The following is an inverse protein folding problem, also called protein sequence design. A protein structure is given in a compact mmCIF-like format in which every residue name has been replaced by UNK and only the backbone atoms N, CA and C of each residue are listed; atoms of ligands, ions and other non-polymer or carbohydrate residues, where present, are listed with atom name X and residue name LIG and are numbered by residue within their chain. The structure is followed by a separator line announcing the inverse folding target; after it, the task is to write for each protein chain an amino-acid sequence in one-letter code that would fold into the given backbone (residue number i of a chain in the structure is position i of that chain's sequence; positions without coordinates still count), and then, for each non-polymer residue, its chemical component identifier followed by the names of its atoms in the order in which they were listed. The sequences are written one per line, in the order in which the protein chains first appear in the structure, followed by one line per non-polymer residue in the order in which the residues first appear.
data_IF_569569456492
#
_entry.id   IF_569569456492
#
_cell.length_a   1.000
_cell.length_b   1.000
_cell.length_c   1.000
_cell.angle_alpha   90.00
_cell.angle_beta   90.00
_cell.angle_gamma   90.00
#
_symmetry.space_group_name_H-M   'P 1'
#
loop_
_entity.id
_entity.type
_entity.pdbx_description
1 polymer ?
#
# COMPACT_ATOMS: atom_id res chain seq x y z
N UNK A 1 31.89 78.07 27.60
CA UNK A 1 32.84 77.02 27.49
C UNK A 1 31.68 75.90 26.72
N UNK A 2 31.94 75.38 25.34
CA UNK A 2 31.57 73.90 24.98
C UNK A 2 30.14 73.93 24.76
N UNK A 3 29.51 72.72 23.91
CA UNK A 3 30.29 72.76 22.65
C UNK A 3 29.09 73.04 21.48
N UNK A 4 29.20 72.52 20.50
CA UNK A 4 28.69 72.86 19.43
C UNK A 4 28.35 71.91 18.50
N UNK A 5 27.46 70.62 18.09
CA UNK A 5 27.19 69.85 17.40
C UNK A 5 26.33 69.64 16.14
N UNK A 6 27.02 69.36 15.15
CA UNK A 6 26.84 69.78 13.62
C UNK A 6 26.24 68.51 13.09
N UNK A 7 24.95 67.94 12.46
CA UNK A 7 24.58 67.06 11.98
C UNK A 7 23.73 67.96 10.41
N UNK A 8 24.34 67.33 9.63
CA UNK A 8 23.41 67.23 8.28
C UNK A 8 22.77 65.86 7.92
N UNK A 9 22.17 65.99 6.65
CA UNK A 9 21.00 64.94 6.72
C UNK A 9 21.80 63.68 5.94
N UNK A 10 21.17 62.80 6.33
CA UNK A 10 21.88 61.10 5.55
C UNK A 10 20.00 61.05 5.20
N UNK A 11 20.06 60.70 3.60
CA UNK A 11 18.65 60.20 3.16
C UNK A 11 18.88 59.01 3.10
N UNK A 12 18.02 58.20 3.46
CA UNK A 12 18.31 56.43 3.13
C UNK A 12 17.11 56.87 2.10
N UNK A 13 17.86 56.37 1.11
CA UNK A 13 17.31 55.99 -0.22
C UNK A 13 15.96 54.49 0.36
N UNK A 14 14.63 54.68 0.56
CA UNK A 14 14.01 53.67 0.60
C UNK A 14 13.92 52.69 -1.03
N UNK A 15 14.56 51.70 -1.19
CA UNK A 15 14.17 50.64 -2.58
C UNK A 15 12.98 49.85 -1.92
N UNK A 16 11.96 50.71 -1.83
CA UNK A 16 10.50 49.82 -2.00
C UNK A 16 10.09 50.01 -3.60
N UNK A 17 10.55 48.88 -4.44
CA UNK A 17 9.78 48.69 -5.76
C UNK A 17 9.08 47.29 -5.20
N UNK A 18 8.08 47.10 -4.26
CA UNK A 18 7.10 46.29 -4.30
C UNK A 18 5.95 46.58 -5.35
N UNK A 19 6.17 46.37 -6.59
CA UNK A 19 5.03 46.85 -7.81
C UNK A 19 3.95 46.29 -6.77
N UNK A 20 2.81 47.76 -6.99
CA UNK A 20 1.70 47.42 -6.21
C UNK A 20 0.70 46.58 -7.04
N UNK A 21 0.49 45.55 -6.59
CA UNK A 21 -0.78 44.99 -7.51
C UNK A 21 -1.97 45.27 -8.01
N UNK A 22 -2.21 45.50 -8.62
CA UNK A 22 -3.32 46.56 -9.23
C UNK A 22 -4.47 45.37 -9.09
N UNK A 23 -5.26 46.35 -9.27
CA UNK A 23 -7.14 45.44 -8.98
C UNK A 23 -7.52 44.96 -10.48
N UNK A 24 -6.57 45.38 -11.46
CA UNK A 24 -6.45 44.76 -13.05
C UNK A 24 -5.81 43.48 -13.26
N UNK A 25 -5.02 43.42 -12.36
CA UNK A 25 -3.70 41.93 -12.16
C UNK A 25 -4.69 41.49 -11.74
N UNK A 26 -5.20 41.62 -10.25
CA UNK A 26 -6.03 40.67 -9.38
C UNK A 26 -7.60 40.23 -10.59
N UNK A 27 -7.88 40.84 -11.50
CA UNK A 27 -9.15 40.22 -12.16
C UNK A 27 -8.75 39.90 -13.22
N UNK A 28 -7.69 39.86 -13.71
CA UNK A 28 -6.98 39.05 -14.82
C UNK A 28 -6.64 37.71 -14.25
N UNK A 29 -5.66 37.63 -13.08
CA UNK A 29 -5.65 36.20 -12.66
C UNK A 29 -7.04 35.57 -12.27
N UNK A 30 -8.08 36.18 -12.07
CA UNK A 30 -9.54 35.58 -11.40
C UNK A 30 -10.14 35.32 -12.54
N UNK A 31 -9.77 35.74 -13.50
CA UNK A 31 -10.64 35.13 -14.56
C UNK A 31 -9.64 34.21 -14.76
N UNK A 32 -8.44 33.97 -15.42
CA UNK A 32 -7.55 32.72 -15.84
C UNK A 32 -7.80 31.70 -14.97
N UNK A 33 -8.28 31.97 -13.29
CA UNK A 33 -8.51 30.82 -13.17
C UNK A 33 -9.86 30.17 -13.03
N UNK A 34 -10.88 31.00 -13.27
CA UNK A 34 -12.40 30.36 -13.47
C UNK A 34 -12.19 29.46 -14.97
N UNK A 35 -11.63 29.81 -15.85
CA UNK A 35 -11.07 29.71 -17.15
C UNK A 35 -10.51 28.22 -17.12
N UNK A 36 -9.80 28.04 -16.45
CA UNK A 36 -8.73 27.27 -16.16
C UNK A 36 -9.65 25.72 -15.12
N UNK A 37 -10.95 26.21 -14.21
CA UNK A 37 -11.79 25.58 -13.34
C UNK A 37 -13.03 25.07 -14.60
N UNK A 38 -13.12 26.08 -15.36
CA UNK A 38 -14.13 25.54 -16.27
C UNK A 38 -13.87 24.50 -17.12
N UNK A 39 -12.18 24.60 -18.17
CA UNK A 39 -11.73 23.02 -18.65
C UNK A 39 -11.60 21.88 -17.26
N UNK A 40 -11.17 22.27 -16.47
CA UNK A 40 -11.28 21.00 -15.29
C UNK A 40 -12.31 20.61 -15.30
N UNK A 41 -13.63 21.19 -14.82
CA UNK A 41 -14.91 20.27 -15.02
C UNK A 41 -15.29 19.58 -16.10
N UNK A 42 -14.98 20.55 -17.61
CA UNK A 42 -15.21 19.26 -18.30
C UNK A 42 -14.45 18.23 -18.75
N UNK A 43 -13.44 18.50 -18.16
CA UNK A 43 -12.20 17.24 -18.55
C UNK A 43 -12.91 15.75 -17.31
N UNK A 44 -13.31 16.28 -16.47
CA UNK A 44 -13.69 15.62 -15.53
C UNK A 44 -15.31 15.04 -15.33
N UNK A 45 -16.40 15.51 -16.17
CA UNK A 45 -17.17 14.91 -17.09
C UNK A 45 -16.57 13.88 -17.98
N UNK A 46 -15.75 14.69 -18.92
CA UNK A 46 -15.22 13.22 -20.18
C UNK A 46 -14.95 12.17 -19.40
N UNK A 47 -14.28 12.10 -18.04
CA UNK A 47 -13.88 11.13 -17.50
C UNK A 47 -14.91 10.38 -17.21
N UNK A 48 -15.85 11.06 -16.29
CA UNK A 48 -17.12 10.30 -15.79
C UNK A 48 -18.03 9.60 -16.98
N UNK A 49 -18.35 10.28 -18.24
CA UNK A 49 -18.57 9.57 -19.40
C UNK A 49 -17.91 8.38 -19.57
N UNK A 50 -16.37 8.30 -19.35
CA UNK A 50 -15.73 7.24 -19.96
C UNK A 50 -15.65 6.11 -18.69
N UNK A 51 -15.90 6.39 -17.85
CA UNK A 51 -16.16 5.21 -16.51
C UNK A 51 -17.51 4.70 -16.58
N UNK A 52 -18.61 5.39 -16.94
CA UNK A 52 -20.13 4.44 -17.09
C UNK A 52 -19.89 4.00 -18.62
N UNK A 53 -19.28 4.20 -19.49
CA UNK A 53 -19.00 3.59 -20.74
C UNK A 53 -18.46 1.98 -20.56
N UNK A 54 -17.12 2.24 -19.60
CA UNK A 54 -16.70 1.14 -18.83
C UNK A 54 -17.73 -0.43 -18.47
N UNK A 55 -18.58 0.60 -17.32
CA UNK A 55 -18.99 -0.11 -16.45
C UNK A 55 -19.91 -0.81 -16.96
N UNK A 56 -20.87 -0.18 -18.17
CA UNK A 56 -21.78 -0.82 -18.89
C UNK A 56 -21.18 -1.90 -20.03
N UNK A 57 -20.16 -1.75 -20.52
CA UNK A 57 -19.52 -3.10 -21.00
C UNK A 57 -19.30 -3.97 -20.24
N UNK A 58 -18.51 -3.88 -18.53
CA UNK A 58 -18.57 -4.95 -18.15
C UNK A 58 -19.73 -5.75 -17.53
N UNK A 59 -21.10 -5.18 -17.67
CA UNK A 59 -22.15 -5.40 -17.08
C UNK A 59 -23.21 -6.35 -18.48
N UNK A 60 -22.45 -6.50 -19.81
CA UNK A 60 -23.12 -6.75 -20.73
C UNK A 60 -22.71 -7.97 -21.25
N UNK A 61 -22.05 -9.16 -20.70
CA UNK A 61 -21.51 -9.93 -21.60
C UNK A 61 -21.83 -11.28 -20.81
N UNK A 62 -22.73 -11.21 -19.39
CA UNK A 62 -23.73 -12.22 -18.92
C UNK A 62 -24.80 -12.49 -19.67
N UNK A 63 -25.13 -12.32 -20.47
CA UNK A 63 -26.65 -12.56 -21.05
C UNK A 63 -26.83 -12.88 -22.19
N UNK A 64 -26.16 -14.23 -22.59
CA UNK A 64 -26.34 -15.20 -24.14
C UNK A 64 -25.97 -16.38 -23.23
N UNK A 65 -26.80 -17.42 -22.98
CA UNK A 65 -27.22 -18.56 -23.37
C UNK A 65 -28.43 -19.45 -21.83
N UNK A 66 -29.23 -18.94 -22.18
CA UNK A 66 -30.15 -19.78 -22.77
C UNK A 66 -30.39 -21.11 -22.16
N UNK A 67 -31.54 -22.16 -21.36
CA UNK A 67 -31.95 -23.45 -20.87
C UNK A 67 -31.25 -24.20 -19.82
N UNK A 68 -31.56 -24.63 -18.66
CA UNK A 68 -33.68 -25.31 -18.29
C UNK A 68 -33.65 -25.06 -17.05
N UNK A 69 -34.77 -24.60 -16.21
CA UNK A 69 -35.69 -25.77 -15.63
C UNK A 69 -35.78 -26.71 -15.54
N UNK A 70 -36.31 -27.74 -14.53
CA UNK A 70 -37.76 -27.27 -13.81
C UNK A 70 -37.74 -28.00 -12.08
N UNK A 71 -38.60 -26.87 -11.58
CA UNK A 71 -39.81 -27.68 -10.61
C UNK A 71 -39.36 -27.13 -9.03
N UNK A 72 -40.20 -26.76 -8.63
CA UNK A 72 -40.56 -26.44 -7.13
C UNK A 72 -40.77 -27.58 -6.13
N UNK A 73 -40.82 -27.94 -5.30
CA UNK A 73 -42.03 -28.40 -4.03
C UNK A 73 -41.38 -27.65 -2.69
N UNK A 74 -42.70 -27.63 -1.88
CA UNK A 74 -43.04 -26.25 -0.71
C UNK A 74 -42.77 -26.70 0.58
N UNK A 75 -42.63 -25.56 1.57
CA UNK A 75 -42.88 -26.07 2.91
C UNK A 75 -42.52 -26.52 3.65
N UNK A 76 -42.01 -25.59 5.11
CA UNK A 76 -42.41 -25.39 6.44
C UNK A 76 -41.20 -25.97 7.54
N UNK A 77 -41.07 -24.69 8.18
CA UNK A 77 -40.67 -24.75 9.34
C UNK A 77 -38.96 -24.87 9.73
N UNK A 78 -38.11 -23.72 10.59
CA UNK A 78 -37.80 -23.82 11.70
C UNK A 78 -36.20 -23.73 11.48
N UNK A 79 -35.57 -22.56 12.42
CA UNK A 79 -33.83 -22.69 11.85
C UNK A 79 -32.92 -23.27 12.48
N UNK A 80 -32.29 -23.72 11.74
CA UNK A 80 -30.96 -24.62 11.66
C UNK A 80 -29.67 -23.90 11.53
N UNK A 81 -28.56 -23.60 12.29
CA UNK A 81 -27.60 -22.76 12.45
C UNK A 81 -26.86 -23.76 10.90
N UNK A 82 -26.33 -23.06 10.17
CA UNK A 82 -25.48 -22.63 9.05
C UNK A 82 -23.95 -23.06 9.78
N UNK A 83 -23.69 -24.09 10.16
CA UNK A 83 -21.74 -24.62 9.75
C UNK A 83 -21.48 -23.90 9.44
N UNK A 84 -20.47 -22.73 10.02
CA UNK A 84 -19.29 -22.01 9.25
C UNK A 84 -18.41 -23.44 8.64
N UNK A 85 -18.20 -23.65 7.66
CA UNK A 85 -17.18 -24.01 7.24
C UNK A 85 -15.52 -23.68 7.82
N UNK A 86 -14.45 -24.00 8.43
CA UNK A 86 -13.31 -23.45 8.86
C UNK A 86 -12.36 -22.89 7.75
N UNK A 87 -12.60 -22.13 7.03
CA UNK A 87 -11.60 -21.66 6.43
C UNK A 87 -12.01 -20.28 5.19
N UNK A 88 -13.72 -20.25 5.49
CA UNK A 88 -14.25 -19.27 4.35
C UNK A 88 -14.72 -17.83 4.70
N UNK A 89 -14.20 -16.90 4.59
CA UNK A 89 -14.39 -15.77 4.88
C UNK A 89 -15.47 -15.54 4.03
N UNK A 90 -16.05 -14.24 4.45
CA UNK A 90 -17.48 -13.50 4.22
C UNK A 90 -16.91 -12.15 3.17
N UNK A 91 -17.06 -12.41 1.88
CA UNK A 91 -16.38 -11.22 1.36
C UNK A 91 -16.79 -9.94 0.90
N UNK A 92 -17.92 -9.75 2.28
CA UNK A 92 -17.94 -8.11 2.44
C UNK A 92 -17.53 -8.08 4.51
N UNK A 93 -16.46 -8.69 4.52
CA UNK A 93 -15.97 -8.14 6.04
C UNK A 93 -15.00 -7.50 5.23
N UNK A 94 -14.88 -6.07 6.03
CA UNK A 94 -13.17 -5.34 5.50
C UNK A 94 -12.52 -5.87 6.92
N UNK A 95 -11.56 -5.77 6.56
CA UNK A 95 -10.34 -6.78 7.33
C UNK A 95 -10.23 -5.26 8.22
N UNK A 96 -10.13 -5.25 9.89
CA UNK A 96 -9.58 -4.14 10.52
C UNK A 96 -10.88 -3.19 11.07
N UNK A 97 -11.67 -3.16 11.75
CA UNK A 97 -11.72 -2.14 12.67
C UNK A 97 -10.83 -1.84 13.94
N UNK A 98 -9.60 -1.75 13.96
CA UNK A 98 -8.90 -1.85 14.93
C UNK A 98 -9.72 -1.34 16.54
N UNK A 99 -9.80 -2.53 17.32
CA UNK A 99 -10.15 -2.57 18.60
C UNK A 99 -9.84 -1.09 19.24
N UNK A 100 -10.66 -0.61 20.04
CA UNK A 100 -10.11 0.63 20.42
C UNK A 100 -9.30 1.12 21.84
N UNK A 101 -8.51 0.15 21.52
CA UNK A 101 -7.89 0.13 22.39
C UNK A 101 -6.21 0.26 21.62
N UNK A 102 -5.49 0.95 20.96
CA UNK A 102 -4.50 1.20 20.19
C UNK A 102 -3.25 1.46 21.27
N UNK A 103 -2.91 0.53 22.37
CA UNK A 103 -1.87 1.00 23.07
C UNK A 103 -0.47 0.73 21.94
N UNK A 104 -0.07 2.14 21.94
CA UNK A 104 1.03 2.61 21.57
C UNK A 104 2.33 1.54 21.38
N UNK A 105 2.50 0.31 20.89
CA UNK A 105 3.44 -0.80 21.02
C UNK A 105 4.89 0.24 20.31
N UNK A 106 5.12 1.12 21.14
CA UNK A 106 6.95 1.73 20.12
C UNK A 106 7.58 0.79 20.03
N UNK A 107 7.58 -0.67 19.33
CA UNK A 107 8.88 -1.27 19.12
C UNK A 107 7.42 -2.53 17.63
N UNK A 108 8.67 -2.36 16.59
CA UNK A 108 8.29 -3.35 15.64
C UNK A 108 8.99 -4.34 16.08
N UNK A 109 8.25 -5.64 16.86
CA UNK A 109 8.48 -6.67 17.05
C UNK A 109 7.81 -8.02 17.10
N UNK A 110 8.04 -9.00 16.16
CA UNK A 110 7.12 -10.22 15.90
C UNK A 110 6.83 -10.73 17.21
N UNK A 111 5.64 -11.62 17.73
CA UNK A 111 5.52 -12.32 18.31
C UNK A 111 6.33 -13.34 17.98
N UNK A 112 6.74 -14.27 19.36
CA UNK A 112 7.65 -15.32 19.57
C UNK A 112 7.01 -16.53 19.02
N UNK A 113 8.08 -17.37 18.52
CA UNK A 113 7.39 -18.41 17.02
C UNK A 113 7.32 -17.74 16.02
N UNK A 114 7.86 -16.51 15.50
CA UNK A 114 7.48 -15.94 14.33
C UNK A 114 8.46 -17.00 13.19
N UNK A 115 8.01 -17.09 11.81
CA UNK A 115 9.02 -17.91 11.39
C UNK A 115 10.31 -17.25 10.44
N UNK A 116 11.19 -17.33 10.00
CA UNK A 116 12.44 -16.97 9.90
C UNK A 116 13.34 -17.10 10.67
N UNK A 117 14.97 -16.64 10.42
CA UNK A 117 16.16 -16.40 10.81
C UNK A 117 15.35 -14.88 12.02
N UNK A 118 15.79 -14.90 13.17
CA UNK A 118 15.45 -14.06 14.57
C UNK A 118 16.22 -13.34 15.18
N UNK A 119 16.44 -12.68 15.12
CA UNK A 119 17.60 -11.59 15.98
C UNK A 119 17.02 -11.44 17.83
N UNK A 120 17.69 -10.59 17.94
CA UNK A 120 17.24 -9.76 19.09
C UNK A 120 15.70 -8.70 18.78
N UNK A 121 15.00 -8.55 19.93
CA UNK A 121 14.16 -8.03 19.64
C UNK A 121 12.64 -8.82 18.57
N UNK A 122 12.94 -10.54 18.03
CA UNK A 122 12.23 -10.82 17.22
C UNK A 122 12.60 -10.38 15.86
N UNK A 123 13.31 -9.35 15.17
CA UNK A 123 13.94 -8.69 14.52
C UNK A 123 14.15 -10.29 13.27
N UNK A 124 13.92 -9.96 12.18
CA UNK A 124 14.23 -10.41 11.00
C UNK A 124 15.95 -10.41 10.71
N UNK A 125 16.50 -11.50 10.11
CA UNK A 125 18.11 -11.15 10.29
C UNK A 125 17.89 -11.68 8.52
N UNK A 126 18.63 -10.67 7.67
CA UNK A 126 18.64 -11.04 6.50
C UNK A 126 20.64 -11.56 5.67
N UNK A 127 21.38 -11.48 6.71
CA UNK A 127 22.61 -11.80 6.38
C UNK A 127 23.09 -13.41 6.90
N UNK A 128 22.94 -13.33 8.16
CA UNK A 128 23.35 -14.57 8.68
C UNK A 128 23.16 -16.11 7.96
N UNK A 129 24.39 -16.70 7.85
CA UNK A 129 24.53 -18.11 6.94
C UNK A 129 23.57 -18.84 7.47
N UNK A 130 22.46 -19.35 6.45
CA UNK A 130 22.35 -20.86 6.67
C UNK A 130 21.29 -21.42 7.46
N UNK A 131 20.43 -20.57 7.67
CA UNK A 131 19.14 -21.42 8.58
C UNK A 131 18.81 -22.81 7.52
N UNK A 132 19.20 -24.04 8.49
CA UNK A 132 18.82 -25.25 8.47
C UNK A 132 17.35 -25.25 7.19
N UNK A 133 17.65 -26.31 6.46
CA UNK A 133 16.79 -26.58 5.25
C UNK A 133 15.50 -27.16 6.00
N UNK A 134 15.69 -27.81 7.57
CA UNK A 134 14.55 -28.36 7.93
C UNK A 134 13.97 -27.53 8.81
N UNK A 135 14.22 -26.55 9.29
CA UNK A 135 13.71 -25.11 10.05
C UNK A 135 13.02 -24.25 9.37
N UNK A 136 13.61 -24.55 7.69
CA UNK A 136 12.52 -23.83 6.87
C UNK A 136 11.35 -24.34 6.47
N UNK A 137 11.15 -25.44 6.90
CA UNK A 137 9.92 -26.54 6.33
C UNK A 137 8.78 -26.20 7.35
N UNK A 138 8.40 -25.33 8.10
CA UNK A 138 7.82 -24.95 9.39
C UNK A 138 7.48 -23.55 8.85
N UNK A 139 8.10 -22.82 8.17
CA UNK A 139 7.76 -21.40 7.69
C UNK A 139 6.55 -21.44 7.12
N UNK A 140 5.69 -22.19 6.03
CA UNK A 140 4.72 -22.30 5.28
C UNK A 140 3.69 -22.25 5.99
N UNK A 141 3.66 -22.98 7.39
CA UNK A 141 2.83 -23.18 8.40
C UNK A 141 1.94 -22.30 8.71
N UNK A 142 2.93 -21.18 9.13
CA UNK A 142 2.89 -19.51 9.49
C UNK A 142 2.18 -18.83 8.50
N UNK A 143 1.68 -19.37 7.38
CA UNK A 143 1.22 -18.41 6.30
C UNK A 143 -0.57 -18.65 6.69
N UNK A 144 -1.17 -19.71 7.29
CA UNK A 144 -2.35 -19.80 7.76
C UNK A 144 -3.04 -18.84 9.16
N UNK A 145 -3.47 -17.66 9.11
CA UNK A 145 -4.04 -16.17 10.11
C UNK A 145 -3.47 -16.89 11.12
N UNK A 146 -2.32 -16.79 11.30
CA UNK A 146 -1.56 -17.34 12.68
C UNK A 146 -1.50 -15.70 13.57
N UNK A 147 -0.99 -15.74 14.73
CA UNK A 147 -0.45 -14.82 15.36
C UNK A 147 0.33 -13.71 14.88
N UNK A 148 1.41 -14.50 14.00
CA UNK A 148 2.37 -13.54 12.72
C UNK A 148 1.84 -12.94 12.19
N UNK A 149 0.60 -13.45 11.26
CA UNK A 149 -0.20 -12.73 10.26
C UNK A 149 -0.61 -11.53 10.63
N UNK A 150 -1.65 -12.21 11.67
CA UNK A 150 -2.58 -10.98 12.79
C UNK A 150 -1.37 -9.83 13.14
N UNK A 151 -0.39 -10.02 13.59
CA UNK A 151 0.58 -9.08 13.55
C UNK A 151 1.04 -8.23 12.45
N UNK A 152 1.33 -8.58 11.41
CA UNK A 152 1.84 -8.26 10.45
C UNK A 152 0.82 -7.22 9.59
N UNK A 153 -0.34 -7.78 9.86
CA UNK A 153 -1.60 -7.25 9.71
C UNK A 153 -1.91 -5.82 10.28
N UNK A 154 -1.38 -5.48 11.48
CA UNK A 154 -1.59 -4.23 12.19
C UNK A 154 -0.81 -3.01 11.81
N UNK A 155 0.52 -3.25 10.62
CA UNK A 155 0.92 -2.42 10.35
C UNK A 155 0.73 -2.46 8.68
N UNK A 156 0.21 -3.58 8.04
CA UNK A 156 -0.11 -3.43 6.81
C UNK A 156 -1.22 -4.57 6.24
N UNK A 157 -2.02 -3.95 6.59
CA UNK A 157 -3.65 -4.25 6.19
C UNK A 157 -3.97 -5.06 5.27
N UNK A 158 -3.49 -4.64 3.76
CA UNK A 158 -3.14 -5.05 2.30
C UNK A 158 -2.70 -6.25 2.02
N UNK A 159 -2.37 -7.23 3.17
CA UNK A 159 -1.28 -8.55 3.16
C UNK A 159 -2.52 -9.38 3.02
N UNK A 160 -2.08 -10.37 1.76
CA UNK A 160 -2.63 -10.98 1.16
C UNK A 160 -2.14 -12.37 1.79
N UNK A 161 -2.87 -13.31 2.49
CA UNK A 161 -1.78 -14.55 2.68
C UNK A 161 -2.34 -15.47 1.94
N UNK A 162 -1.86 -16.62 2.08
CA UNK A 162 -1.74 -17.64 1.06
C UNK A 162 -3.66 -18.39 1.30
N UNK A 163 -4.34 -18.46 1.80
CA UNK A 163 -5.80 -18.65 2.46
C UNK A 163 -6.44 -17.37 1.23
N UNK A 164 -6.04 -16.64 1.55
CA UNK A 164 -6.77 -15.56 0.59
C UNK A 164 -6.66 -15.96 -0.97
N UNK A 165 -6.15 -16.63 -1.59
CA UNK A 165 -5.89 -17.29 -3.19
C UNK A 165 -6.99 -18.82 -2.90
N UNK A 166 -7.77 -18.53 -4.81
CA UNK A 166 -8.05 -19.27 -4.69
C UNK A 166 -7.49 -20.51 -5.74
N UNK A 167 -7.20 -21.62 -5.15
CA UNK A 167 -6.49 -22.78 -5.91
C UNK A 167 -6.40 -22.87 -7.37
N UNK A 168 -7.80 -22.61 -7.97
CA UNK A 168 -8.48 -22.76 -9.06
C UNK A 168 -7.71 -22.01 -10.58
N UNK A 169 -7.18 -20.68 -9.77
CA UNK A 169 -6.61 -19.96 -10.45
C UNK A 169 -5.22 -19.96 -10.68
N UNK A 170 -4.40 -20.58 -10.10
CA UNK A 170 -3.04 -20.99 -9.73
C UNK A 170 -2.69 -21.79 -11.02
N UNK A 171 -1.86 -21.14 -11.31
CA UNK A 171 -0.73 -22.06 -13.06
C UNK A 171 0.51 -22.12 -12.68
N UNK A 172 0.94 -23.67 -12.42
CA UNK A 172 2.21 -23.48 -12.03
C UNK A 172 3.47 -22.80 -13.39
N UNK A 173 2.61 -22.95 -14.42
CA UNK A 173 3.64 -22.56 -15.68
C UNK A 173 4.06 -21.40 -15.60
N UNK A 174 3.06 -20.10 -14.64
CA UNK A 174 3.73 -18.75 -14.49
C UNK A 174 5.02 -18.75 -13.19
N UNK A 175 5.19 -19.60 -13.20
CA UNK A 175 6.46 -19.89 -12.08
C UNK A 175 7.42 -19.41 -12.60
N UNK A 176 8.12 -20.07 -14.17
CA UNK A 176 8.89 -19.88 -14.85
C UNK A 176 9.12 -18.75 -15.69
N UNK A 177 7.89 -17.69 -15.66
CA UNK A 177 7.79 -16.72 -16.64
C UNK A 177 8.06 -15.15 -15.91
N UNK A 178 9.04 -14.45 -16.65
CA UNK A 178 9.28 -13.24 -16.50
C UNK A 178 8.39 -12.60 -15.82
N UNK A 179 8.47 -12.23 -14.88
CA UNK A 179 7.38 -11.51 -14.03
C UNK A 179 7.23 -9.61 -14.75
N UNK A 180 6.20 -9.61 -14.96
CA UNK A 180 5.57 -8.49 -15.73
C UNK A 180 6.49 -7.22 -15.81
N UNK A 181 7.51 -7.45 -16.83
CA UNK A 181 8.25 -5.54 -17.20
C UNK A 181 7.60 -4.55 -17.10
N UNK A 182 7.92 -3.81 -16.47
CA UNK A 182 7.04 -2.74 -16.21
C UNK A 182 6.73 -1.95 -14.85
N UNK A 183 6.75 -2.48 -13.69
CA UNK A 183 7.00 -1.97 -12.15
C UNK A 183 8.75 -1.41 -11.95
N UNK A 184 7.99 -0.25 -11.50
CA UNK A 184 9.33 0.41 -10.74
C UNK A 184 10.07 -0.47 -9.83
N UNK A 185 11.41 -0.44 -9.47
CA UNK A 185 11.94 -1.14 -7.88
C UNK A 185 11.19 -0.37 -7.17
N UNK A 186 11.04 -0.80 -5.87
CA UNK A 186 11.43 -0.16 -4.59
C UNK A 186 12.51 -0.18 -4.16
N UNK A 187 13.46 0.92 -3.90
CA UNK A 187 14.58 1.55 -4.00
C UNK A 187 14.76 1.94 -2.48
N UNK A 188 14.43 3.11 -2.52
CA UNK A 188 14.74 4.48 -1.24
C UNK A 188 14.33 4.24 -0.26
N UNK A 189 14.40 4.23 1.10
CA UNK A 189 13.40 4.33 2.01
C UNK A 189 12.81 5.60 2.77
N UNK A 190 13.22 6.87 1.97
CA UNK A 190 12.41 7.85 1.86
C UNK A 190 11.70 7.93 0.93
N UNK A 191 11.36 6.93 0.13
CA UNK A 191 9.91 7.41 -0.98
C UNK A 191 8.73 6.89 -0.61
N UNK A 192 7.85 7.83 -0.68
CA UNK A 192 6.48 7.18 0.29
C UNK A 192 5.66 6.44 -0.28
N UNK A 193 6.11 5.88 -1.93
CA UNK A 193 5.51 5.10 -2.52
C UNK A 193 5.43 4.07 -2.40
N UNK A 194 6.78 3.44 -1.56
CA UNK A 194 7.41 2.04 -1.67
C UNK A 194 6.08 1.07 -1.02
N UNK A 195 4.89 1.64 -0.11
CA UNK A 195 4.06 0.42 0.18
C UNK A 195 2.48 0.60 -0.58
N UNK A 196 2.75 1.41 -2.10
CA UNK A 196 1.57 1.65 -3.05
C UNK A 196 2.41 1.03 -4.11
N UNK A 197 3.69 0.57 -4.51
CA UNK A 197 4.47 -0.19 -5.01
C UNK A 197 4.79 -1.88 -4.52
N UNK A 198 4.67 -1.75 -3.33
CA UNK A 198 4.48 -3.09 -3.01
C UNK A 198 2.55 -3.61 -3.23
N UNK A 199 1.73 -2.77 -2.84
CA UNK A 199 0.92 -2.87 -2.96
C UNK A 199 0.39 -3.36 -4.40
N UNK A 200 1.23 -3.17 -5.56
CA UNK A 200 0.69 -2.90 -7.14
C UNK A 200 1.36 -3.88 -7.34
N UNK A 201 2.58 -4.64 -6.66
CA UNK A 201 3.39 -5.79 -6.93
C UNK A 201 2.61 -7.16 -6.01
N UNK A 202 1.80 -7.16 -5.50
CA UNK A 202 0.91 -7.80 -4.52
C UNK A 202 0.22 -8.05 -5.77
N UNK A 203 -0.53 -6.86 -6.05
CA UNK A 203 -1.89 -7.51 -6.98
C UNK A 203 -1.22 -8.01 -8.66
N UNK A 204 -0.37 -7.70 -8.80
CA UNK A 204 0.27 -8.05 -10.32
C UNK A 204 0.59 -9.76 -9.75
N UNK A 205 1.02 -10.12 -8.47
CA UNK A 205 1.41 -11.66 -8.47
C UNK A 205 0.03 -11.74 -8.21
N UNK A 206 -1.07 -11.65 -7.45
CA UNK A 206 -2.44 -12.04 -7.54
C UNK A 206 -2.80 -12.53 -9.25
N UNK A 207 -2.50 -11.54 -9.89
CA UNK A 207 -3.49 -11.61 -11.35
C UNK A 207 -2.52 -12.52 -12.38
N UNK A 208 -1.39 -12.55 -12.15
CA UNK A 208 -0.42 -13.65 -12.56
C UNK A 208 -0.80 -15.13 -12.10
N UNK A 209 -1.36 -15.11 -11.00
CA UNK A 209 -2.15 -16.56 -10.53
C UNK A 209 -0.73 -17.48 -10.51
N UNK A 210 0.26 -16.80 -9.70
CA UNK A 210 1.28 -17.67 -9.36
C UNK A 210 1.01 -18.00 -7.70
N UNK A 211 1.49 -19.59 -7.60
CA UNK A 211 1.97 -20.19 -6.70
C UNK A 211 2.54 -19.36 -5.19
N UNK A 212 1.92 -18.86 -4.17
CA UNK A 212 2.22 -17.90 -3.57
C UNK A 212 4.08 -18.42 -2.53
N UNK A 213 4.17 -19.69 -2.45
CA UNK A 213 5.59 -20.15 -2.47
C UNK A 213 6.21 -19.71 -3.11
N UNK A 214 6.12 -19.50 -4.56
CA UNK A 214 7.09 -18.45 -5.58
C UNK A 214 7.18 -16.98 -5.40
N UNK A 215 6.48 -16.61 -4.65
CA UNK A 215 5.71 -14.84 -4.75
C UNK A 215 7.53 -14.06 -4.66
N UNK A 216 8.13 -14.50 -3.47
CA UNK A 216 9.62 -13.97 -2.91
C UNK A 216 10.45 -13.79 -4.04
N UNK A 217 10.90 -15.10 -4.80
CA UNK A 217 11.64 -15.24 -6.02
C UNK A 217 10.98 -14.53 -7.10
N UNK A 218 10.25 -14.00 -7.16
CA UNK A 218 9.32 -14.12 -8.71
C UNK A 218 9.93 -12.30 -8.68
N UNK A 219 9.76 -11.77 -7.64
CA UNK A 219 9.75 -10.06 -7.24
C UNK A 219 10.86 -9.77 -6.64
N UNK A 220 12.07 -10.21 -6.27
CA UNK A 220 13.33 -10.39 -5.77
C UNK A 220 14.50 -9.12 -6.21
N UNK A 221 14.11 -8.89 -8.01
CA UNK A 221 14.70 -8.30 -8.51
C UNK A 221 14.40 -6.72 -8.61
N UNK A 222 12.93 -6.65 -8.11
CA UNK A 222 12.19 -5.38 -7.55
C UNK A 222 12.60 -4.40 -6.49
N UNK A 223 14.02 -5.30 -6.00
CA UNK A 223 14.32 -5.07 -4.26
C UNK A 223 16.00 -4.49 -4.53
N UNK A 224 15.83 -2.83 -4.82
CA UNK A 224 17.31 -2.07 -5.09
C UNK A 224 17.57 -1.67 -3.77
N UNK A 225 18.71 -0.72 -4.12
CA UNK A 225 19.25 0.24 -3.46
C UNK A 225 19.14 0.10 -1.54
N UNK A 226 18.74 0.68 -1.06
CA UNK A 226 18.39 0.45 0.43
C UNK A 226 17.31 -1.02 0.72
N UNK A 227 16.96 -1.26 -0.01
CA UNK A 227 16.23 -2.95 0.24
C UNK A 227 17.14 -3.93 -0.55
N UNK A 228 18.08 -3.70 -1.04
CA UNK A 228 19.21 -4.68 -1.42
C UNK A 228 19.13 -6.20 -0.68
N UNK A 229 19.26 -5.54 1.02
CA UNK A 229 19.13 -7.10 1.61
C UNK A 229 17.86 -7.38 1.96
N UNK A 230 16.54 -7.39 1.04
CA UNK A 230 15.60 -8.18 1.13
C UNK A 230 15.74 -8.43 -0.07
N UNK A 231 16.67 -8.10 -1.40
CA UNK A 231 16.88 -8.94 -2.31
C UNK A 231 17.60 -10.45 -2.13
N UNK A 232 18.98 -9.84 -0.90
CA UNK A 232 19.92 -10.81 -0.56
C UNK A 232 19.08 -12.19 -0.01
N UNK A 233 17.97 -11.56 0.64
CA UNK A 233 17.14 -12.42 1.64
C UNK A 233 16.39 -13.34 1.00
N UNK A 234 15.78 -12.77 -0.26
CA UNK A 234 14.79 -13.87 -0.91
C UNK A 234 16.33 -14.71 -1.27
N UNK A 235 16.80 -14.26 -2.30
CA UNK A 235 17.69 -15.16 -2.92
C UNK A 235 18.29 -16.28 -2.31
N UNK A 236 18.81 -15.83 -0.72
CA UNK A 236 19.46 -17.56 -0.21
C UNK A 236 18.95 -17.81 0.95
N UNK A 237 17.61 -16.98 1.34
CA UNK A 237 16.74 -17.87 1.99
C UNK A 237 15.18 -18.78 1.53
N UNK A 238 14.91 -18.03 0.69
CA UNK A 238 13.83 -18.40 -0.15
C UNK A 238 12.55 -17.96 1.04
N UNK A 239 12.39 -17.47 1.33
CA UNK A 239 11.00 -16.71 3.02
C UNK A 239 10.16 -17.11 2.61
N UNK A 240 9.00 -17.18 2.68
CA UNK A 240 7.26 -16.97 2.32
C UNK A 240 6.96 -15.58 2.19
N UNK A 241 5.90 -15.42 1.44
CA UNK A 241 5.76 -13.55 1.11
C UNK A 241 5.34 -12.72 2.57
N UNK A 242 4.89 -13.17 3.79
CA UNK A 242 4.89 -12.55 4.85
C UNK A 242 5.92 -12.02 5.21
N UNK A 243 7.17 -12.68 5.29
CA UNK A 243 8.08 -12.24 5.62
C UNK A 243 9.13 -11.66 4.52
N UNK A 244 8.80 -11.59 3.25
CA UNK A 244 9.28 -10.71 2.55
C UNK A 244 8.82 -9.06 2.93
N UNK A 245 7.62 -9.30 3.08
CA UNK A 245 6.78 -8.17 3.15
C UNK A 245 7.34 -7.72 4.90
N UNK A 246 7.57 -8.38 5.69
CA UNK A 246 8.25 -8.12 7.33
C UNK A 246 9.34 -7.32 6.73
N UNK A 247 10.08 -8.04 6.00
CA UNK A 247 11.51 -7.77 5.61
C UNK A 247 11.35 -5.71 5.24
N UNK A 248 10.65 -5.68 4.29
CA UNK A 248 10.74 -4.13 3.75
C UNK A 248 10.09 -3.14 4.62
N UNK A 249 8.84 -3.94 5.75
CA UNK A 249 8.15 -3.08 6.85
C UNK A 249 9.72 -2.86 8.27
N UNK A 250 10.54 -3.71 8.00
CA UNK A 250 11.09 -3.64 9.03
C UNK A 250 11.84 -2.44 8.91
N UNK A 251 12.63 -2.28 7.46
CA UNK A 251 13.63 -1.69 6.70
C UNK A 251 13.16 -0.13 6.78
N UNK A 252 11.63 -0.18 6.25
CA UNK A 252 11.16 1.56 6.49
C UNK A 252 10.82 2.07 8.36
N UNK A 253 10.80 0.79 8.80
CA UNK A 253 10.48 1.36 10.63
C UNK A 253 11.94 1.66 10.88
N UNK A 254 12.96 0.85 10.39
CA UNK A 254 14.45 1.10 11.31
C UNK A 254 14.65 2.33 10.76
N UNK A 255 14.46 2.62 9.87
CA UNK A 255 14.75 4.11 8.62
C UNK A 255 14.10 5.45 8.95
N UNK A 256 12.90 5.29 10.42
CA UNK A 256 11.75 5.82 10.40
C UNK A 256 11.05 6.50 9.61
N UNK A 257 11.51 6.38 8.25
CA UNK A 257 10.42 6.09 7.65
C UNK A 257 9.14 5.47 7.27
N UNK A 258 8.63 4.15 8.50
CA UNK A 258 7.40 4.00 8.33
C UNK A 258 6.23 4.29 8.31
N UNK A 259 5.94 5.22 9.30
CA UNK A 259 4.79 5.72 10.04
C UNK A 259 4.12 7.09 8.66
N UNK A 260 5.15 7.36 7.95
CA UNK A 260 4.54 8.25 7.21
C UNK A 260 4.15 7.66 6.03
N UNK A 261 4.61 7.08 5.19
CA UNK A 261 3.71 5.99 3.60
C UNK A 261 2.67 5.16 4.49
N UNK A 262 2.76 4.45 5.77
CA UNK A 262 1.23 3.78 6.23
C UNK A 262 0.14 5.27 6.52
N UNK A 263 0.33 5.90 7.19
CA UNK A 263 -0.68 7.35 7.14
C UNK A 263 -0.94 7.80 5.37
N UNK A 264 0.36 8.15 4.45
CA UNK A 264 -0.21 8.23 3.97
C UNK A 264 -1.45 7.02 2.33
N UNK A 265 -0.44 6.00 2.72
CA UNK A 265 -1.55 4.89 2.08
C UNK A 265 -2.53 5.16 2.38
N UNK A 266 -2.87 4.75 3.45
CA UNK A 266 -4.39 4.39 4.17
C UNK A 266 -4.99 6.29 3.60
N UNK A 267 -4.23 7.46 3.64
CA UNK A 267 -5.03 8.76 3.10
C UNK A 267 -5.22 8.06 1.56
N UNK A 268 -3.97 8.01 0.56
CA UNK A 268 -4.71 7.79 -0.74
C UNK A 268 -5.90 6.75 -0.85
N UNK A 269 -6.04 5.99 -0.72
CA UNK A 269 -7.11 4.88 -0.03
C UNK A 269 -8.09 5.21 0.26
N UNK A 270 -8.29 6.15 1.15
CA UNK A 270 -9.28 6.49 1.48
C UNK A 270 -10.18 8.05 0.87
N UNK A 271 -9.52 7.89 -0.22
CA UNK A 271 -9.67 9.43 -1.10
C UNK A 271 -9.57 10.82 -0.29
N UNK A 272 -8.74 11.01 0.63
CA UNK A 272 -8.63 12.09 1.37
C UNK A 272 -7.16 12.87 0.65
N UNK A 273 -7.36 13.93 0.13
CA UNK A 273 -6.00 14.53 -0.22
C UNK A 273 -4.99 14.94 0.91
N UNK A 274 -3.70 14.15 1.02
CA UNK A 274 -2.85 14.21 1.49
C UNK A 274 -2.74 15.68 1.76
N UNK A 275 -3.70 16.95 2.69
CA UNK A 275 -3.18 18.26 3.18
C UNK A 275 -1.96 18.28 3.53
N UNK A 276 -1.26 18.70 2.81
CA UNK A 276 0.28 19.17 2.90
C UNK A 276 0.26 19.71 3.77
N UNK A 277 0.99 19.54 5.16
CA UNK A 277 1.12 20.55 6.23
C UNK A 277 2.48 21.39 5.75
N UNK A 278 1.80 22.60 5.06
CA UNK A 278 2.53 24.05 5.51
C UNK A 278 1.26 25.00 5.34
N UNK A 279 1.52 25.93 6.31
CA UNK A 279 1.25 27.42 6.53
C UNK A 279 0.26 27.52 7.01
N UNK A 280 -0.10 28.32 8.44
CA UNK A 280 0.83 29.10 9.19
C UNK A 280 0.76 29.35 10.48
N UNK A 281 1.12 30.03 11.21
CA UNK A 281 1.63 31.11 12.73
C UNK A 281 1.14 30.34 13.65
#
# INVERSE_FOLDING_TARGET
MAPTTRSTPVVEKSDDNASEITLADVMQSLNTIIANQIVHTEKISDLDNRMTAIENVVFTDEKKDVRKAPTSRTSHDEPSSSSIEPGQRDPLTMPGKPGSTFTKSRTFMAPYGSPGPRGPNNLLIFSEPHVDRESRKSWPAHNLNSAYIQWLWTYWCELIAESDLLISHLDCRNGNKPFRSGLRPINKTSDIGNLSLLHLIQATLVQEGTFYELWPQRVQHLFQGDFAQVRSFCMTHRPTWPMTVEAILQILHLSNNLRSPVDAFVAFRSGFPLQSQQQNS
#
